data_IF_835685419481
#
_entry.id   IF_835685419481
#
_cell.length_a   1.000
_cell.length_b   1.000
_cell.length_c   1.000
_cell.angle_alpha   90.00
_cell.angle_beta   90.00
_cell.angle_gamma   90.00
#
_symmetry.space_group_name_H-M   'P 1'
#
loop_
_entity.id
_entity.type
_entity.pdbx_description
1 polymer ?
#
# COMPACT_ATOMS: atom_id res chain seq x y z
N UNK A 1 -20.35 -4.48 -20.30
CA UNK A 1 -20.81 -3.42 -19.17
C UNK A 1 -19.46 -2.74 -18.59
N UNK A 2 -19.39 -1.64 -17.93
CA UNK A 2 -17.95 -1.58 -17.79
C UNK A 2 -18.11 -2.04 -16.20
N UNK A 3 -16.75 -2.69 -16.15
CA UNK A 3 -16.05 -3.25 -14.56
C UNK A 3 -16.00 -2.56 -13.66
N UNK A 4 -16.56 -2.23 -12.62
CA UNK A 4 -16.45 -1.41 -12.04
C UNK A 4 -15.19 -1.26 -10.74
N UNK A 5 -14.04 -1.18 -10.62
CA UNK A 5 -13.23 -1.39 -9.87
C UNK A 5 -13.20 -0.32 -8.56
N UNK A 6 -13.22 -0.94 -7.52
CA UNK A 6 -13.31 -0.20 -6.18
C UNK A 6 -12.16 0.24 -5.58
N UNK A 7 -12.07 1.41 -6.21
CA UNK A 7 -10.77 2.66 -5.82
C UNK A 7 -10.97 3.68 -4.84
N UNK A 8 -10.54 3.95 -3.82
CA UNK A 8 -10.18 4.47 -2.80
C UNK A 8 -9.09 5.42 -3.05
N UNK A 9 -9.51 7.05 -2.79
CA UNK A 9 -8.24 7.68 -3.11
C UNK A 9 -8.46 8.89 -2.70
N UNK A 10 -6.99 9.59 -2.18
CA UNK A 10 -7.18 10.78 -1.62
C UNK A 10 -5.62 11.47 -1.73
N UNK A 11 -5.93 12.88 -2.16
CA UNK A 11 -5.10 13.65 -2.70
C UNK A 11 -4.81 15.26 -1.85
N UNK A 12 -3.90 15.10 -1.31
CA UNK A 12 -3.69 16.63 -0.66
C UNK A 12 -2.40 17.34 -0.69
N UNK A 13 -2.46 18.33 -0.78
CA UNK A 13 -1.29 19.62 -0.87
C UNK A 13 -1.52 19.94 0.30
N UNK A 14 0.11 20.33 0.68
CA UNK A 14 0.26 20.53 2.52
C UNK A 14 1.26 21.58 1.84
N UNK A 15 1.17 22.56 2.85
CA UNK A 15 2.78 23.44 2.78
C UNK A 15 3.10 22.98 3.82
N UNK A 16 4.91 22.50 3.76
CA UNK A 16 5.50 22.72 5.28
C UNK A 16 6.98 23.27 4.93
N UNK A 17 7.29 24.06 6.07
CA UNK A 17 8.21 25.25 5.97
C UNK A 17 8.79 25.61 4.74
N UNK A 18 7.93 26.37 3.53
CA UNK A 18 7.43 26.98 2.24
C UNK A 18 7.44 26.28 1.22
N UNK A 19 7.59 24.68 1.43
CA UNK A 19 7.63 23.66 0.61
C UNK A 19 6.42 22.93 0.14
N UNK A 20 5.95 22.93 -1.39
CA UNK A 20 4.70 22.66 -1.45
C UNK A 20 5.23 20.65 -1.41
N UNK A 21 4.55 20.01 -0.62
CA UNK A 21 4.23 19.00 -0.52
C UNK A 21 2.88 18.30 -1.09
N UNK A 22 2.68 16.98 -2.11
CA UNK A 22 1.88 16.73 -2.26
C UNK A 22 2.12 15.33 -1.83
N UNK A 23 0.78 14.64 -0.96
CA UNK A 23 0.08 13.26 -0.41
C UNK A 23 -0.57 12.80 -1.67
N UNK A 24 -0.48 11.82 -2.27
CA UNK A 24 -1.23 11.23 -2.77
C UNK A 24 -1.68 9.57 -2.52
N UNK A 25 -2.87 9.17 -1.48
CA UNK A 25 -2.98 7.75 -1.22
C UNK A 25 -3.88 7.22 -2.05
N UNK A 26 -3.98 5.94 -2.30
CA UNK A 26 -4.58 5.27 -2.95
C UNK A 26 -4.75 3.75 -2.49
N UNK A 27 -6.10 2.98 -2.47
CA UNK A 27 -6.06 1.46 -2.30
C UNK A 27 -7.57 1.23 -3.52
N UNK A 28 -6.97 0.33 -4.37
CA UNK A 28 -7.57 -0.28 -5.52
C UNK A 28 -7.61 -1.43 -5.13
N UNK A 29 -9.13 -1.66 -4.31
CA UNK A 29 -9.51 -3.09 -3.34
C UNK A 29 -9.49 -4.04 -4.47
N UNK A 30 -9.49 -3.79 -6.05
CA UNK A 30 -9.92 -4.70 -7.12
C UNK A 30 -11.45 -5.11 -7.14
N UNK A 31 -11.67 -6.19 -8.32
CA UNK A 31 -12.85 -6.18 -8.26
C UNK A 31 -13.33 -7.06 -7.27
N UNK A 32 -15.31 -6.54 -6.79
CA UNK A 32 -15.95 -7.12 -6.04
C UNK A 32 -16.23 -8.55 -6.33
N UNK A 33 -16.00 -9.58 -5.63
CA UNK A 33 -16.07 -10.85 -6.37
C UNK A 33 -15.32 -11.76 -6.83
N UNK A 34 -13.99 -11.00 -7.22
CA UNK A 34 -13.13 -11.86 -8.02
C UNK A 34 -11.50 -11.93 -7.83
N UNK A 35 -10.90 -12.75 -7.78
CA UNK A 35 -9.43 -13.18 -7.41
C UNK A 35 -8.51 -11.53 -8.01
N UNK A 36 -9.05 -10.56 -8.64
CA UNK A 36 -8.29 -9.70 -9.14
C UNK A 36 -7.22 -8.84 -8.03
N UNK A 37 -5.85 -8.57 -8.60
CA UNK A 37 -4.97 -7.93 -7.91
C UNK A 37 -5.48 -6.87 -7.02
N UNK A 38 -4.82 -6.36 -5.97
CA UNK A 38 -5.24 -5.38 -5.06
C UNK A 38 -3.96 -4.75 -5.35
N UNK A 39 -3.74 -3.39 -5.02
CA UNK A 39 -2.73 -2.62 -4.70
C UNK A 39 -3.23 -1.38 -3.88
N UNK A 40 -2.29 -1.38 -2.87
CA UNK A 40 -1.70 0.42 -2.11
C UNK A 40 -0.77 0.77 -2.78
N UNK A 41 -1.00 2.71 -3.41
CA UNK A 41 -0.06 3.37 -3.38
C UNK A 41 0.17 4.69 -2.40
N UNK A 42 1.13 4.70 -1.69
CA UNK A 42 1.71 5.67 -1.26
C UNK A 42 2.43 6.74 -2.01
N UNK A 43 2.32 7.97 -2.23
CA UNK A 43 3.25 8.79 -3.27
C UNK A 43 3.32 9.97 -2.46
N UNK A 44 4.86 10.39 -2.62
CA UNK A 44 4.88 11.70 -2.19
C UNK A 44 5.88 12.38 -2.78
N UNK A 45 5.54 13.35 -3.35
CA UNK A 45 6.16 14.77 -4.19
C UNK A 45 6.05 16.06 -3.08
N UNK A 46 7.51 16.29 -3.86
CA UNK A 46 8.01 17.64 -2.96
C UNK A 46 8.73 18.66 -4.34
N UNK A 47 7.82 19.66 -4.77
CA UNK A 47 7.92 20.68 -6.64
C UNK A 47 8.48 19.65 -6.96
N UNK A 48 6.86 18.97 -7.64
CA UNK A 48 6.42 18.11 -8.66
C UNK A 48 7.49 17.24 -8.93
N UNK A 49 8.92 17.00 -7.68
CA UNK A 49 9.38 15.66 -8.17
C UNK A 49 9.03 14.71 -6.81
N UNK A 50 8.93 13.22 -7.10
CA UNK A 50 8.54 12.18 -6.77
C UNK A 50 9.59 12.27 -5.37
N UNK A 51 9.35 11.95 -4.45
CA UNK A 51 10.30 11.83 -2.79
C UNK A 51 10.25 10.41 -2.14
N UNK A 52 8.80 10.02 -2.27
CA UNK A 52 8.69 8.74 -2.02
C UNK A 52 7.62 8.14 -3.12
N UNK A 53 7.88 6.65 -3.06
CA UNK A 53 6.80 6.03 -3.07
C UNK A 53 6.76 4.30 -2.33
N UNK A 54 5.53 4.53 -2.13
CA UNK A 54 5.41 2.97 -1.15
C UNK A 54 4.35 2.47 -2.36
N UNK A 55 4.46 0.92 -2.99
CA UNK A 55 3.52 0.31 -3.53
C UNK A 55 3.65 -0.83 -2.82
N UNK A 56 2.11 -2.00 -2.16
CA UNK A 56 1.71 -2.88 -2.01
C UNK A 56 0.58 -3.28 -2.91
N UNK A 57 1.23 -4.29 -3.41
CA UNK A 57 0.58 -5.60 -4.71
C UNK A 57 0.44 -6.54 -4.12
N UNK A 58 -1.16 -7.64 -4.16
CA UNK A 58 -1.52 -7.95 -3.21
C UNK A 58 -2.11 -8.97 -4.14
N UNK A 59 -1.77 -10.47 -4.33
CA UNK A 59 -2.09 -11.34 -5.34
C UNK A 59 -2.64 -12.78 -4.31
N UNK A 60 -3.71 -13.01 -4.56
CA UNK A 60 -4.48 -14.68 -4.33
C UNK A 60 -2.95 -15.30 -4.96
N UNK A 61 -2.51 -16.33 -3.96
CA UNK A 61 -1.95 -17.80 -4.36
C UNK A 61 -2.99 -18.73 -4.02
N UNK A 62 -3.63 -19.81 -5.05
CA UNK A 62 -4.68 -20.60 -5.09
C UNK A 62 -3.72 -21.69 -4.65
N UNK A 63 -3.42 -22.53 -3.68
CA UNK A 63 -2.93 -23.92 -3.40
C UNK A 63 -3.91 -24.85 -3.90
N UNK A 64 -3.51 -25.40 -4.85
CA UNK A 64 -4.17 -26.79 -5.69
C UNK A 64 -4.18 -27.98 -4.49
N UNK A 65 -3.07 -28.35 -3.53
CA UNK A 65 -3.06 -29.08 -2.87
C UNK A 65 -3.91 -28.68 -1.70
N UNK A 66 -4.53 -29.16 -1.12
CA UNK A 66 -5.44 -29.78 0.04
C UNK A 66 -5.87 -28.65 1.11
N UNK A 67 -6.79 -28.10 -0.14
CA UNK A 67 -8.32 -27.65 0.27
C UNK A 67 -8.31 -26.82 1.66
N UNK A 68 -7.14 -26.16 2.28
CA UNK A 68 -7.13 -25.58 3.34
C UNK A 68 -6.63 -24.09 3.10
N UNK A 69 -7.21 -22.85 3.17
CA UNK A 69 -7.00 -21.76 2.88
C UNK A 69 -6.73 -21.10 1.90
N UNK A 70 -6.61 -19.82 1.90
CA UNK A 70 -6.52 -18.90 0.84
C UNK A 70 -4.86 -18.00 0.99
N UNK A 71 -4.16 -18.46 0.32
CA UNK A 71 -2.84 -17.78 0.45
C UNK A 71 -2.64 -16.82 -0.39
N UNK A 72 -1.84 -15.61 0.18
CA UNK A 72 -1.24 -14.14 -0.67
C UNK A 72 0.19 -13.90 -0.25
N UNK A 73 0.63 -13.98 -1.93
CA UNK A 73 1.86 -12.88 -1.99
C UNK A 73 1.43 -11.16 -2.37
N UNK A 74 2.39 -11.40 -1.52
CA UNK A 74 2.47 -8.87 -1.14
C UNK A 74 4.08 -8.40 -1.35
N UNK A 75 3.70 -8.11 -2.76
CA UNK A 75 4.94 -7.39 -3.41
C UNK A 75 5.48 -5.96 -2.82
N UNK A 76 6.15 -5.63 -1.64
CA UNK A 76 6.10 -4.11 -1.31
C UNK A 76 7.25 -3.44 -1.67
N UNK A 77 7.28 -2.72 -2.69
CA UNK A 77 8.34 -1.69 -3.55
C UNK A 77 8.22 -0.46 -2.92
N UNK A 78 9.61 -0.09 -2.13
CA UNK A 78 9.48 1.03 -1.76
C UNK A 78 10.89 1.79 -2.55
N UNK A 79 10.58 2.68 -3.40
CA UNK A 79 11.63 3.96 -3.72
C UNK A 79 11.30 5.23 -3.37
N UNK A 80 12.36 5.65 -2.16
CA UNK A 80 12.72 6.89 -1.73
C UNK A 80 13.89 7.67 -3.09
N UNK A 81 13.52 8.25 -3.22
CA UNK A 81 14.29 9.55 -4.01
C UNK A 81 14.90 10.89 -3.18
N UNK A 82 15.89 11.13 -2.59
CA UNK A 82 15.99 12.14 -1.59
C UNK A 82 17.77 12.92 -2.45
N UNK A 83 17.70 14.31 -2.42
CA UNK A 83 18.85 14.82 -2.93
C UNK A 83 20.15 14.37 -3.38
N UNK A 84 20.74 12.62 -2.58
CA UNK A 84 21.77 12.38 -3.17
C UNK A 84 21.40 11.06 -2.86
N UNK A 85 20.31 10.36 -2.75
CA UNK A 85 20.60 8.57 -3.03
C UNK A 85 18.70 8.21 -3.54
N UNK A 86 19.11 7.25 -4.59
CA UNK A 86 17.92 6.29 -4.44
C UNK A 86 17.68 4.96 -4.10
N UNK A 87 16.84 4.72 -3.10
CA UNK A 87 17.20 3.30 -2.48
C UNK A 87 15.65 2.95 -2.68
N UNK A 88 15.87 1.71 -3.53
CA UNK A 88 14.36 0.81 -3.63
C UNK A 88 14.77 -0.32 -2.72
N UNK A 89 13.98 -0.70 -2.14
CA UNK A 89 13.43 -1.85 -1.88
C UNK A 89 12.06 -2.88 -2.03
N UNK A 90 12.47 -4.16 -2.19
CA UNK A 90 11.38 -4.98 -3.02
C UNK A 90 11.29 -6.11 -1.87
N UNK A 91 10.34 -6.59 -1.39
CA UNK A 91 10.20 -7.78 -0.35
C UNK A 91 8.81 -8.21 -1.12
N UNK A 92 8.96 -9.75 -0.49
CA UNK A 92 8.18 -10.58 -1.26
C UNK A 92 7.86 -11.54 -0.07
N UNK A 93 6.13 -11.39 0.22
CA UNK A 93 5.90 -12.25 1.63
C UNK A 93 4.48 -13.34 1.11
N UNK A 94 5.14 -14.15 1.34
CA UNK A 94 3.73 -15.34 0.91
C UNK A 94 3.18 -15.87 2.31
N UNK A 95 1.94 -15.51 2.76
CA UNK A 95 1.28 -16.36 3.87
C UNK A 95 0.60 -17.04 3.36
N UNK A 96 0.34 -18.62 3.97
CA UNK A 96 -0.29 -19.20 4.01
C UNK A 96 -1.47 -19.89 5.18
N UNK A 97 -1.31 -19.17 6.24
CA UNK A 97 -2.20 -18.97 7.11
C UNK A 97 -3.57 -17.72 6.75
N UNK A 98 -3.39 -17.26 5.67
CA UNK A 98 -4.76 -16.95 4.98
C UNK A 98 -4.46 -14.90 5.95
N UNK A 99 -3.54 -14.62 6.40
CA UNK A 99 -3.22 -13.51 7.01
C UNK A 99 -2.92 -12.14 5.80
N UNK A 100 -3.77 -11.16 6.15
CA UNK A 100 -4.24 -9.92 5.37
C UNK A 100 -3.45 -8.97 5.80
N UNK A 101 -3.48 -8.23 4.68
CA UNK A 101 -3.15 -6.72 5.35
C UNK A 101 -4.63 -5.83 5.60
N UNK A 102 -4.85 -5.44 6.25
CA UNK A 102 -6.01 -4.74 6.74
C UNK A 102 -6.44 -3.82 6.07
N UNK A 103 -5.47 -3.19 5.07
CA UNK A 103 -5.91 -1.82 4.62
C UNK A 103 -6.28 -1.93 3.21
N UNK A 104 -6.80 -3.30 2.67
CA UNK A 104 -7.25 -3.81 1.50
C UNK A 104 -8.96 -3.83 1.52
N UNK A 105 -9.17 -4.73 3.27
CA UNK A 105 -10.00 -4.62 3.56
C UNK A 105 -11.27 -3.72 4.13
N UNK A 106 -10.20 -2.88 4.74
CA UNK A 106 -11.44 -1.25 5.54
C UNK A 106 -11.92 -0.61 4.72
N UNK A 107 -12.95 -0.59 4.93
CA UNK A 107 -14.17 0.68 4.22
C UNK A 107 -13.74 1.57 4.28
N UNK A 108 -14.90 2.19 2.85
CA UNK A 108 -14.52 3.74 2.45
C UNK A 108 -14.81 4.13 3.03
N UNK A 109 -15.83 4.34 3.82
CA UNK A 109 -16.64 5.22 4.98
C UNK A 109 -15.91 5.70 5.91
N UNK A 110 -14.92 4.07 6.29
CA UNK A 110 -13.97 4.38 7.75
C UNK A 110 -12.97 5.20 7.12
N UNK A 111 -12.26 5.06 6.03
CA UNK A 111 -10.90 5.76 5.56
C UNK A 111 -11.85 7.15 5.63
N UNK A 112 -12.72 7.30 4.75
CA UNK A 112 -12.79 8.75 5.05
C UNK A 112 -13.16 9.41 6.17
N UNK A 113 -14.14 9.11 7.08
CA UNK A 113 -14.18 9.40 8.51
C UNK A 113 -13.08 9.26 9.14
N UNK A 114 -12.03 8.93 9.19
CA UNK A 114 -10.73 9.00 9.82
C UNK A 114 -10.15 10.10 9.16
N UNK A 115 -10.20 10.38 7.72
CA UNK A 115 -9.60 11.68 7.27
C UNK A 115 -10.10 12.61 7.84
N UNK A 116 -11.41 12.89 7.92
CA UNK A 116 -11.99 14.11 8.32
C UNK A 116 -11.86 14.47 9.95
N UNK A 117 -11.87 13.05 10.78
CA UNK A 117 -11.92 13.54 12.22
C UNK A 117 -10.42 13.72 12.84
N UNK A 118 -9.32 13.52 11.69
CA UNK A 118 -7.50 13.53 12.30
C UNK A 118 -6.81 13.89 11.01
N UNK A 119 -6.78 13.44 10.19
CA UNK A 119 -5.99 14.29 8.57
C UNK A 119 -5.45 12.88 7.99
N UNK A 120 -4.93 13.63 6.61
CA UNK A 120 -4.61 12.61 5.58
C UNK A 120 -3.18 12.21 6.30
N UNK A 121 -2.52 12.89 7.10
CA UNK A 121 -1.07 12.65 7.71
C UNK A 121 -0.85 11.70 9.03
N UNK A 122 -2.23 11.89 9.17
CA UNK A 122 -2.57 10.51 10.43
C UNK A 122 -2.62 9.29 9.65
N UNK A 123 -3.65 9.25 8.56
CA UNK A 123 -4.04 8.47 7.80
C UNK A 123 -2.54 7.92 7.29
N UNK A 124 -1.81 8.12 6.53
CA UNK A 124 -0.43 7.75 6.38
C UNK A 124 0.50 7.52 7.40
N UNK A 125 0.06 8.06 8.39
CA UNK A 125 1.18 7.29 9.32
C UNK A 125 0.85 6.19 10.14
N UNK A 126 -0.11 5.85 10.28
CA UNK A 126 -0.54 5.07 10.58
C UNK A 126 -0.68 3.78 9.59
N UNK A 127 -0.76 3.53 8.65
CA UNK A 127 -0.57 2.90 7.12
C UNK A 127 0.64 2.17 7.40
N UNK A 128 1.57 3.53 7.54
CA UNK A 128 3.38 3.01 7.61
C UNK A 128 3.83 2.71 9.02
N UNK A 129 2.95 2.75 9.72
CA UNK A 129 3.08 1.61 11.40
C UNK A 129 2.63 0.19 11.20
N UNK A 130 1.60 -0.22 10.19
CA UNK A 130 0.88 -1.34 10.23
C UNK A 130 1.93 -1.92 9.08
N UNK A 131 1.99 -1.61 7.59
CA UNK A 131 2.97 -1.87 7.23
C UNK A 131 4.53 -2.39 7.73
N UNK A 132 4.95 -1.61 8.69
CA UNK A 132 6.00 -2.00 9.32
C UNK A 132 6.36 -3.05 10.66
N UNK A 133 4.91 -3.27 11.42
CA UNK A 133 4.40 -4.31 11.67
C UNK A 133 4.13 -5.25 11.11
N UNK A 134 3.45 -5.35 10.06
CA UNK A 134 3.00 -6.59 8.86
C UNK A 134 4.39 -7.56 8.57
N UNK A 135 5.59 -6.40 8.08
CA UNK A 135 6.98 -6.83 7.85
C UNK A 135 7.37 -7.30 8.83
N UNK A 136 7.27 -6.58 9.88
CA UNK A 136 8.21 -7.29 11.52
C UNK A 136 7.50 -8.76 11.53
N UNK A 137 6.35 -9.47 11.16
CA UNK A 137 6.11 -10.59 11.40
C UNK A 137 6.52 -11.57 10.30
N UNK A 138 6.62 -11.64 9.30
CA UNK A 138 6.60 -12.51 8.27
C UNK A 138 7.82 -12.19 6.53
N UNK A 139 8.76 -11.38 7.00
CA UNK A 139 9.16 -11.27 5.63
C UNK A 139 10.36 -12.51 5.17
N UNK A 140 10.20 -12.72 4.03
CA UNK A 140 11.61 -13.47 3.57
C UNK A 140 12.01 -12.13 2.72
N UNK A 141 13.21 -10.75 2.69
CA UNK A 141 13.45 -10.17 2.12
C UNK A 141 14.65 -10.28 0.45
N UNK A 142 13.75 -10.50 0.18
CA UNK A 142 14.78 -10.56 -1.66
C UNK A 142 15.32 -9.39 -1.81
N UNK A 143 16.36 -8.72 -1.24
CA UNK A 143 16.87 -7.52 -1.58
C UNK A 143 17.50 -7.99 -2.91
N UNK A 144 17.21 -7.33 -4.38
CA UNK A 144 17.53 -7.03 -5.50
C UNK A 144 17.77 -5.74 -5.31
N UNK A 145 19.53 -6.04 -5.60
CA UNK A 145 20.65 -4.90 -5.33
C UNK A 145 20.96 -4.81 -6.59
N UNK A 146 20.26 -3.84 -7.55
CA UNK A 146 19.97 -3.53 -8.61
C UNK A 146 21.77 -2.94 -8.93
#
# INVERSE_FOLDING_TARGET
>A
MAETRHVFQVRQTLNIQGTARVIDFMVDKGKIGSDSPQRIVLQITEDNKRILSVSIDKEKIVDLNEGKGTSYKFVIDIDRSTYDSDTKLTAEIVDRKGRDFPWFDTPDDSLRAYIYEKSVESLVNDFIKDLLNFLSYRISVKTKRE
#
